data_IF_637739463554
#
_entry.id   IF_637739463554
#
_cell.length_a   1.000
_cell.length_b   1.000
_cell.length_c   1.000
_cell.angle_alpha   90.00
_cell.angle_beta   90.00
_cell.angle_gamma   90.00
#
_symmetry.space_group_name_H-M   'P 1'
#
loop_
_entity.id
_entity.type
_entity.pdbx_description
1 polymer ?
#
# COMPACT_ATOMS: atom_id res chain seq x y z
N UNK A 1 -16.14 -15.78 -35.36
CA UNK A 1 -16.17 -17.20 -35.07
C UNK A 1 -15.02 -16.93 -34.49
N UNK A 2 -14.86 -17.05 -33.30
CA UNK A 2 -13.07 -17.47 -32.85
C UNK A 2 -12.15 -16.57 -33.16
N UNK A 3 -11.50 -15.32 -32.14
CA UNK A 3 -10.41 -15.43 -32.00
C UNK A 3 -9.46 -15.79 -30.44
N UNK A 4 -8.94 -16.33 -30.56
CA UNK A 4 -7.92 -17.02 -29.36
C UNK A 4 -8.14 -16.46 -28.12
N UNK A 5 -8.40 -17.07 -26.89
CA UNK A 5 -8.21 -17.25 -25.67
C UNK A 5 -6.64 -17.47 -25.57
N UNK A 6 -5.54 -16.76 -25.57
CA UNK A 6 -4.16 -17.03 -25.56
C UNK A 6 -3.27 -15.50 -24.78
N UNK A 7 -3.01 -16.03 -23.28
CA UNK A 7 -1.66 -15.29 -22.82
C UNK A 7 -1.87 -14.29 -21.94
N UNK A 8 -3.03 -13.82 -21.12
CA UNK A 8 -2.74 -13.07 -19.42
C UNK A 8 -2.52 -14.10 -18.75
N UNK A 9 -1.38 -14.34 -18.23
CA UNK A 9 -1.24 -14.56 -17.00
C UNK A 9 -0.64 -13.30 -16.18
N UNK A 10 -1.63 -12.26 -16.40
CA UNK A 10 -1.43 -10.88 -15.76
C UNK A 10 -2.41 -11.11 -14.08
N UNK A 11 -1.10 -11.04 -13.41
CA UNK A 11 -0.85 -11.21 -11.48
C UNK A 11 -1.90 -12.14 -10.79
N UNK A 12 -1.28 -13.18 -10.52
CA UNK A 12 -2.08 -14.18 -9.24
C UNK A 12 -3.06 -13.86 -8.45
N UNK A 13 -2.89 -11.64 -8.16
CA UNK A 13 -3.42 -11.23 -7.36
C UNK A 13 -5.01 -10.36 -7.94
N UNK A 14 -4.49 -10.68 -9.33
CA UNK A 14 -6.14 -10.22 -10.02
C UNK A 14 -7.31 -11.25 -9.93
N UNK A 15 -6.73 -12.44 -10.06
CA UNK A 15 -7.17 -13.67 -10.13
C UNK A 15 -8.72 -13.70 -8.75
N UNK A 16 -8.61 -13.71 -7.96
CA UNK A 16 -9.32 -13.94 -6.55
C UNK A 16 -10.98 -12.87 -7.12
N UNK A 17 -10.50 -11.67 -7.39
CA UNK A 17 -11.56 -10.50 -8.19
C UNK A 17 -12.39 -10.94 -9.19
N UNK A 18 -11.83 -11.78 -10.11
CA UNK A 18 -12.34 -12.13 -10.91
C UNK A 18 -13.07 -13.70 -10.60
N UNK A 19 -13.25 -13.85 -9.68
CA UNK A 19 -14.65 -15.24 -8.60
C UNK A 19 -15.53 -14.62 -7.78
N UNK A 20 -15.30 -13.51 -7.77
CA UNK A 20 -16.40 -12.74 -6.80
C UNK A 20 -17.54 -11.92 -7.73
N UNK A 21 -17.41 -12.11 -9.07
CA UNK A 21 -18.47 -12.09 -9.85
C UNK A 21 -18.42 -10.86 -10.81
N UNK A 22 -17.62 -9.81 -10.28
CA UNK A 22 -17.16 -8.45 -11.19
C UNK A 22 -16.06 -8.98 -12.14
N UNK A 23 -17.02 -10.00 -13.54
CA UNK A 23 -15.91 -9.67 -14.59
C UNK A 23 -15.37 -8.80 -15.12
N UNK A 24 -14.34 -7.90 -14.40
CA UNK A 24 -13.87 -6.73 -14.70
C UNK A 24 -12.50 -6.41 -14.87
N UNK A 25 -11.66 -6.58 -15.91
CA UNK A 25 -10.29 -5.87 -15.37
C UNK A 25 -10.10 -4.18 -15.27
N UNK A 26 -11.29 -3.19 -15.69
CA UNK A 26 -11.07 -2.11 -15.38
C UNK A 26 -11.29 -1.88 -13.97
N UNK A 27 -9.42 -0.90 -14.00
CA UNK A 27 -9.03 -0.69 -12.80
C UNK A 27 -10.35 0.82 -12.07
N UNK A 28 -10.19 1.72 -13.22
CA UNK A 28 -11.43 2.62 -12.55
C UNK A 28 -12.86 1.86 -11.91
N UNK A 29 -13.69 0.97 -12.59
CA UNK A 29 -14.87 0.08 -12.31
C UNK A 29 -14.18 -0.36 -10.58
N UNK A 30 -12.73 -0.98 -10.58
CA UNK A 30 -12.65 -1.85 -9.49
C UNK A 30 -12.71 -0.86 -8.31
N UNK A 31 -11.60 0.75 -8.34
CA UNK A 31 -11.83 1.84 -7.61
C UNK A 31 -13.28 2.24 -6.96
N UNK A 32 -14.46 2.19 -7.80
CA UNK A 32 -15.49 2.55 -7.20
C UNK A 32 -16.49 1.78 -6.62
N UNK A 33 -16.03 -0.02 -6.60
CA UNK A 33 -16.67 -0.96 -6.53
C UNK A 33 -16.76 -1.26 -4.59
N UNK A 34 -17.52 -1.10 -3.80
CA UNK A 34 -17.09 -1.65 -2.32
C UNK A 34 -17.47 -2.92 -2.44
N UNK A 35 -16.19 -3.37 -1.23
CA UNK A 35 -15.63 -4.75 -1.46
C UNK A 35 -16.29 -5.11 0.33
N UNK A 36 -16.74 -5.72 0.73
CA UNK A 36 -17.10 -6.45 2.22
C UNK A 36 -16.14 -7.02 2.75
N UNK A 37 -15.56 -6.23 4.24
CA UNK A 37 -14.52 -5.92 4.85
C UNK A 37 -13.74 -7.57 5.23
N UNK A 38 -14.23 -8.00 5.36
CA UNK A 38 -13.84 -9.88 4.84
C UNK A 38 -13.30 -10.02 3.69
N UNK A 39 -13.77 -9.46 2.79
CA UNK A 39 -13.04 -9.90 1.39
C UNK A 39 -12.08 -8.34 1.10
N UNK A 40 -12.10 -7.21 1.50
CA UNK A 40 -11.06 -6.63 1.28
C UNK A 40 -9.72 -7.16 2.30
N UNK A 41 -10.18 -7.52 3.57
CA UNK A 41 -8.69 -8.32 3.98
C UNK A 41 -8.26 -9.20 3.19
N UNK A 42 -8.49 -10.25 2.60
CA UNK A 42 -8.11 -11.25 1.97
C UNK A 42 -7.22 -10.70 0.47
N UNK A 43 -7.95 -10.02 0.38
CA UNK A 43 -7.67 -9.45 -1.35
C UNK A 43 -6.38 -8.54 -0.69
N UNK A 44 -6.54 -7.89 0.39
CA UNK A 44 -5.27 -7.07 0.31
C UNK A 44 -4.33 -7.58 0.66
N UNK A 45 -3.71 -8.50 1.64
CA UNK A 45 -3.49 -9.80 2.02
C UNK A 45 -2.26 -10.11 0.63
N UNK A 46 -3.37 -10.36 -0.26
CA UNK A 46 -2.79 -11.17 -1.72
C UNK A 46 -2.25 -10.50 -2.50
N UNK A 47 -2.41 -9.01 -2.13
CA UNK A 47 -1.54 -7.82 -2.97
C UNK A 47 -0.77 -7.17 -2.24
N UNK A 48 -0.76 -7.44 -0.72
CA UNK A 48 0.34 -7.11 -0.02
C UNK A 48 1.66 -8.08 -0.31
N UNK A 49 0.82 -9.42 -0.34
CA UNK A 49 2.53 -10.40 -0.55
C UNK A 49 3.07 -10.46 -1.68
N UNK A 50 2.22 -10.32 -3.11
CA UNK A 50 3.15 -9.64 -4.27
C UNK A 50 3.81 -7.90 -4.18
N UNK A 51 3.27 -7.33 -3.47
CA UNK A 51 4.16 -6.01 -3.38
C UNK A 51 5.11 -6.07 -2.36
N UNK A 52 5.06 -6.70 -1.05
CA UNK A 52 6.12 -7.02 0.32
C UNK A 52 7.14 -7.68 -0.34
N UNK A 53 7.31 -8.50 -1.71
CA UNK A 53 8.32 -8.84 -2.19
C UNK A 53 9.19 -7.77 -3.22
N UNK A 54 8.40 -6.97 -3.81
CA UNK A 54 9.10 -5.99 -5.00
C UNK A 54 9.46 -4.39 -4.10
N UNK A 55 8.98 -4.10 -2.77
CA UNK A 55 8.90 -3.27 -1.73
C UNK A 55 10.22 -4.33 -0.89
N UNK A 56 11.48 -3.76 -1.06
CA UNK A 56 12.11 -5.19 0.04
C UNK A 56 11.58 -5.15 1.96
N UNK A 57 10.80 -5.91 1.88
CA UNK A 57 10.21 -5.56 3.28
C UNK A 57 11.06 -7.00 3.79
N UNK A 58 11.59 -6.86 5.29
CA UNK A 58 12.09 -8.12 5.85
C UNK A 58 10.46 -9.06 5.93
N UNK A 59 10.62 -10.37 6.00
CA UNK A 59 12.05 -10.77 5.18
C UNK A 59 12.45 -11.25 4.48
N UNK A 60 11.48 -10.99 3.28
CA UNK A 60 11.89 -10.92 1.75
C UNK A 60 12.94 -10.22 0.92
N UNK A 61 13.76 -9.46 1.40
CA UNK A 61 14.59 -8.12 0.91
C UNK A 61 15.89 -8.96 0.75
N UNK A 62 16.30 -9.99 1.19
CA UNK A 62 17.51 -10.83 0.81
C UNK A 62 17.78 -10.55 -0.97
N UNK A 63 16.78 -10.68 -1.71
CA UNK A 63 16.85 -11.04 -3.04
C UNK A 63 17.68 -9.69 -3.40
N UNK A 64 17.32 -8.33 -3.44
CA UNK A 64 18.20 -7.33 -3.58
C UNK A 64 19.54 -6.79 -3.67
N UNK A 65 20.19 -6.80 -2.36
CA UNK A 65 21.59 -7.24 -2.63
C UNK A 65 22.44 -7.61 -3.27
N UNK A 66 21.77 -9.26 -3.34
CA UNK A 66 21.93 -10.17 -4.15
C UNK A 66 22.36 -10.00 -6.01
N UNK A 67 20.82 -9.69 -6.44
CA UNK A 67 20.53 -8.73 -7.64
C UNK A 67 22.04 -7.89 -7.70
N UNK A 68 22.18 -6.83 -6.85
CA UNK A 68 22.92 -5.56 -7.43
C UNK A 68 24.18 -5.89 -7.46
N UNK A 69 24.50 -7.19 -6.52
CA UNK A 69 25.90 -7.86 -6.90
C UNK A 69 26.44 -8.43 -8.11
N UNK A 70 25.25 -9.55 -8.82
CA UNK A 70 25.92 -10.32 -9.91
C UNK A 70 25.20 -9.18 -11.30
N UNK A 71 24.54 -8.28 -11.09
CA UNK A 71 24.10 -6.91 -11.80
C UNK A 71 25.44 -6.31 -12.62
N UNK A 72 25.37 -6.24 -13.96
CA UNK A 72 25.83 -5.39 -14.74
C UNK A 72 25.59 -3.79 -14.40
N UNK A 73 26.37 -2.82 -14.38
CA UNK A 73 26.46 -1.60 -13.59
C UNK A 73 24.93 -1.29 -14.11
N UNK A 74 24.93 -0.76 -15.41
CA UNK A 74 23.36 -0.05 -15.91
C UNK A 74 22.53 -1.25 -15.63
N UNK A 75 22.66 -2.51 -15.63
CA UNK A 75 21.18 -3.20 -15.01
C UNK A 75 20.96 -2.91 -13.14
N UNK A 76 21.64 -2.74 -12.71
CA UNK A 76 21.91 -1.72 -11.10
C UNK A 76 21.08 -0.82 -11.20
N UNK A 77 21.57 -0.13 -12.06
CA UNK A 77 20.66 1.63 -12.01
C UNK A 77 19.12 1.48 -12.69
N UNK A 78 18.77 0.16 -13.03
CA UNK A 78 17.34 0.40 -13.97
C UNK A 78 16.28 -0.44 -12.66
N UNK A 79 17.36 -1.13 -12.34
CA UNK A 79 17.05 -2.41 -10.80
C UNK A 79 16.68 -1.33 -10.01
N UNK A 80 17.30 -0.34 -8.93
CA UNK A 80 17.53 0.81 -8.01
C UNK A 80 16.62 1.62 -8.31
N UNK A 81 16.37 2.34 -9.86
CA UNK A 81 15.82 3.42 -10.27
C UNK A 81 14.25 3.28 -10.61
N UNK A 82 13.82 2.12 -10.87
CA UNK A 82 12.34 1.75 -11.70
C UNK A 82 11.63 0.66 -10.90
N UNK A 83 12.66 -0.48 -10.59
CA UNK A 83 11.52 -1.68 -9.99
C UNK A 83 11.65 -1.71 -8.82
N UNK A 84 12.28 -1.12 -7.92
CA UNK A 84 11.88 -0.62 -6.94
C UNK A 84 10.51 0.18 -6.46
N UNK A 85 10.40 1.09 -7.47
CA UNK A 85 9.64 2.38 -7.47
C UNK A 85 8.05 1.44 -7.77
N UNK A 86 8.35 0.76 -8.66
CA UNK A 86 6.84 0.16 -9.33
C UNK A 86 6.37 -0.32 -7.71
N UNK A 87 7.25 -1.27 -6.84
CA UNK A 87 6.31 -1.63 -5.86
C UNK A 87 5.71 -0.44 -4.83
N UNK A 88 5.89 0.08 -4.52
CA UNK A 88 5.41 1.97 -3.86
C UNK A 88 4.40 1.84 -4.69
N UNK A 89 4.60 2.35 -5.97
CA UNK A 89 3.59 2.60 -6.77
C UNK A 89 2.31 1.64 -6.82
N UNK A 90 2.75 0.35 -6.96
CA UNK A 90 1.25 -0.59 -6.61
C UNK A 90 0.99 -0.75 -4.96
N UNK A 91 1.21 -0.24 -3.82
CA UNK A 91 0.41 0.14 -3.16
C UNK A 91 -0.09 1.33 -3.22
N UNK A 92 0.46 2.36 -3.56
CA UNK A 92 -0.56 3.83 -4.13
C UNK A 92 -1.49 3.49 -4.43
N UNK A 93 -1.40 2.82 -5.89
CA UNK A 93 -2.77 2.62 -6.61
C UNK A 93 -3.74 1.68 -6.51
N UNK A 94 -3.33 0.84 -6.16
CA UNK A 94 -4.01 -0.44 -5.95
C UNK A 94 -4.43 -0.81 -4.54
N UNK A 95 -3.46 -1.05 -3.30
CA UNK A 95 -3.76 -1.31 -1.85
C UNK A 95 -4.39 -0.39 -1.21
N UNK A 96 -4.30 1.03 -0.86
CA UNK A 96 -4.82 1.97 -0.43
C UNK A 96 -6.06 1.86 -0.54
N UNK A 97 -5.89 2.58 -2.18
CA UNK A 97 -7.37 3.27 -2.54
C UNK A 97 -8.70 2.22 -3.07
N UNK A 98 -7.79 1.07 -2.92
CA UNK A 98 -9.04 -0.06 -3.62
C UNK A 98 -9.83 -0.96 -2.28
N UNK A 99 -8.97 -0.94 -1.12
CA UNK A 99 -9.13 -1.46 0.13
C UNK A 99 -8.68 -0.61 1.65
N UNK A 100 -9.63 0.48 1.71
CA UNK A 100 -9.49 1.69 2.74
C UNK A 100 -9.42 1.01 4.04
N UNK A 101 -10.78 -0.41 4.50
CA UNK A 101 -10.29 -0.20 5.68
C UNK A 101 -9.52 -1.56 6.38
N UNK A 102 -9.55 -2.63 5.31
CA UNK A 102 -8.43 -3.33 5.21
C UNK A 102 -6.51 -2.55 5.58
N UNK A 103 -6.98 -0.87 4.28
CA UNK A 103 -5.37 -0.61 4.82
C UNK A 103 -5.38 -0.16 6.57
N UNK A 104 -6.21 0.36 7.18
CA UNK A 104 -6.15 1.03 8.55
C UNK A 104 -5.47 -0.08 8.74
N UNK A 105 -6.54 -1.39 9.36
CA UNK A 105 -6.37 -2.40 9.94
C UNK A 105 -4.67 -3.11 10.60
N UNK A 106 -4.35 -3.11 8.73
CA UNK A 106 -3.20 -3.12 8.43
C UNK A 106 -1.75 -2.80 8.55
N UNK A 107 -2.19 -1.15 8.97
CA UNK A 107 -1.28 0.22 9.33
C UNK A 107 0.10 -0.16 9.93
N UNK A 108 -0.74 -0.45 11.45
CA UNK A 108 0.26 -0.90 12.52
C UNK A 108 1.19 -2.16 12.01
N UNK A 109 0.62 -3.03 11.44
CA UNK A 109 1.30 -4.15 11.26
C UNK A 109 2.32 -3.52 10.10
N UNK A 110 2.72 -3.03 9.00
CA UNK A 110 3.24 -2.19 7.89
C UNK A 110 4.54 -1.92 8.74
N UNK A 111 3.84 -0.63 9.89
CA UNK A 111 4.68 0.05 10.70
C UNK A 111 5.94 -0.56 11.43
N UNK A 112 5.74 -2.00 12.15
CA UNK A 112 6.26 -2.83 12.71
C UNK A 112 7.55 -3.42 11.86
N UNK A 113 7.12 -4.10 10.60
CA UNK A 113 7.97 -4.26 9.53
C UNK A 113 8.92 -3.75 8.69
N UNK A 114 8.21 -2.04 8.60
CA UNK A 114 9.18 -1.37 7.96
C UNK A 114 10.39 -0.74 9.07
N UNK A 115 9.73 -0.13 10.92
CA UNK A 115 10.69 -0.19 11.69
C UNK A 115 11.44 -1.19 11.51
N UNK A 116 11.70 -2.27 11.76
CA UNK A 116 12.48 -3.79 11.81
C UNK A 116 13.48 -3.31 10.60
N UNK A 117 12.32 -3.60 9.17
CA UNK A 117 13.24 -3.53 8.26
C UNK A 117 14.62 -2.44 8.16
N UNK A 118 14.10 -1.08 8.83
CA UNK A 118 14.93 0.07 8.50
C UNK A 118 16.35 -0.28 9.55
N UNK A 119 16.08 -0.57 11.07
CA UNK A 119 17.32 -0.48 11.68
C UNK A 119 18.17 -1.80 11.16
N UNK A 120 17.26 -3.29 11.37
CA UNK A 120 18.23 -4.48 10.97
C UNK A 120 19.12 -4.22 9.42
N UNK A 121 18.86 -3.57 8.32
CA UNK A 121 19.38 -3.10 7.02
C UNK A 121 20.18 -1.98 7.64
N UNK A 122 20.30 -1.05 8.56
CA UNK A 122 20.84 -0.39 8.88
C UNK A 122 22.21 -0.53 9.52
N UNK A 123 21.87 -1.80 10.63
CA UNK A 123 22.81 -2.72 11.31
C UNK A 123 23.74 -3.35 10.23
N UNK A 124 22.56 -4.17 9.37
CA UNK A 124 23.41 -5.04 8.24
C UNK A 124 24.53 -4.56 7.39
N UNK A 125 24.10 -3.43 7.08
CA UNK A 125 25.14 -2.42 6.45
C UNK A 125 26.70 -1.54 6.76
N UNK A 126 26.66 -1.85 8.00
CA UNK A 126 27.68 -1.37 8.77
C UNK A 126 28.77 -2.52 8.75
N UNK A 127 28.42 -4.56 8.68
CA UNK A 127 29.00 -5.15 8.55
C UNK A 127 29.94 -5.52 7.46
N UNK A 128 28.83 -4.89 6.81
CA UNK A 128 29.29 -5.17 4.56
C UNK A 128 30.53 -4.20 4.27
N UNK A 129 31.38 -5.19 3.42
CA UNK A 129 32.64 -4.72 2.63
C UNK A 129 32.54 -4.43 1.38
N UNK A 130 31.24 -4.72 0.79
CA UNK A 130 30.93 -4.46 -0.79
C UNK A 130 30.60 -3.04 -0.99
N UNK A 131 30.73 -2.66 -1.70
CA UNK A 131 30.24 -1.06 -1.89
C UNK A 131 28.97 -1.48 -3.14
N UNK A 132 28.81 -2.06 -3.70
CA UNK A 132 27.58 -2.65 -4.25
C UNK A 132 26.55 -2.92 -3.15
N UNK A 133 26.84 -3.83 -2.22
CA UNK A 133 25.69 -4.47 -0.97
C UNK A 133 25.56 -3.22 -0.02
N UNK A 134 26.36 -2.38 0.43
CA UNK A 134 26.04 -1.79 0.68
C UNK A 134 24.93 -0.48 0.18
N UNK A 135 25.50 0.16 -1.24
CA UNK A 135 24.48 0.67 -1.89
C UNK A 135 23.20 -0.11 -1.87
N UNK A 136 22.61 -1.15 -1.75
CA UNK A 136 21.87 -2.11 -1.91
C UNK A 136 20.78 -2.29 -0.74
N UNK A 137 21.40 -1.79 0.46
CA UNK A 137 21.06 -2.45 1.86
C UNK A 137 21.01 -1.08 2.48
N UNK A 138 21.18 0.12 2.32
CA UNK A 138 20.55 1.41 2.59
C UNK A 138 19.43 1.89 1.44
N UNK A 139 18.96 1.46 0.34
CA UNK A 139 18.12 1.30 -0.39
C UNK A 139 16.70 0.76 -0.02
N UNK A 140 16.92 -0.38 0.59
CA UNK A 140 16.09 -0.97 1.38
C UNK A 140 15.45 -0.32 2.71
N UNK A 141 16.48 0.76 3.51
CA UNK A 141 16.22 1.10 4.46
C UNK A 141 15.15 2.34 3.85
N UNK A 142 15.76 3.15 2.83
CA UNK A 142 14.87 4.35 1.89
C UNK A 142 13.52 4.06 2.06
N UNK A 143 13.01 2.88 0.92
CA UNK A 143 12.26 2.44 0.89
C UNK A 143 11.19 2.05 1.57
N UNK A 144 11.72 1.13 2.98
CA UNK A 144 10.55 1.15 4.08
C UNK A 144 10.43 2.36 4.92
N UNK A 145 11.51 3.27 5.01
CA UNK A 145 10.73 4.62 5.11
C UNK A 145 9.85 5.12 4.28
N UNK A 146 10.07 5.47 3.07
CA UNK A 146 8.98 5.29 2.22
C UNK A 146 7.62 5.33 2.51
N UNK A 147 7.40 3.37 2.66
CA UNK A 147 6.11 2.83 2.97
C UNK A 147 5.70 3.57 4.12
N UNK A 148 6.48 3.79 5.68
CA UNK A 148 5.83 4.21 6.65
C UNK A 148 5.13 5.20 6.07
N UNK A 149 6.02 6.70 5.42
CA UNK A 149 5.15 8.30 5.07
C UNK A 149 4.22 7.45 4.12
N UNK A 150 3.94 6.67 3.18
CA UNK A 150 2.76 6.78 2.30
C UNK A 150 1.50 5.97 3.07
N UNK A 151 1.79 5.26 4.30
CA UNK A 151 0.73 4.68 5.15
C UNK A 151 0.28 5.51 6.32
N UNK A 152 1.06 6.19 6.43
CA UNK A 152 0.76 7.40 7.34
C UNK A 152 -0.24 8.75 7.02
N UNK A 153 0.17 8.53 5.37
CA UNK A 153 -0.81 9.62 4.96
C UNK A 153 -2.50 9.45 4.54
N UNK A 154 -2.36 7.87 4.49
CA UNK A 154 -3.47 7.28 4.36
C UNK A 154 -4.11 6.93 5.60
N UNK A 155 -3.82 6.79 6.97
CA UNK A 155 -4.25 7.03 7.76
C UNK A 155 -5.16 8.24 8.44
N UNK A 156 -3.81 9.19 7.82
CA UNK A 156 -3.99 10.67 8.31
C UNK A 156 -5.81 11.30 7.42
N UNK A 157 -5.51 10.71 6.12
CA UNK A 157 -6.64 11.13 5.49
C UNK A 157 -8.12 11.01 5.96
N UNK A 158 -7.98 9.97 6.46
CA UNK A 158 -9.63 9.27 6.83
C UNK A 158 -9.54 9.72 8.31
N UNK A 159 -8.58 9.74 8.94
CA UNK A 159 -8.91 10.73 10.36
C UNK A 159 -9.71 12.08 10.06
N UNK A 160 -9.06 12.47 9.18
CA UNK A 160 -9.73 14.49 8.75
C UNK A 160 -11.16 13.84 8.07
N UNK A 161 -11.38 13.13 7.12
CA UNK A 161 -12.63 12.69 6.89
C UNK A 161 -13.67 12.11 8.02
N UNK A 162 -13.32 11.55 9.14
CA UNK A 162 -14.10 10.81 9.99
C UNK A 162 -14.16 12.52 10.85
N UNK A 163 -13.40 13.18 10.99
CA UNK A 163 -13.33 14.47 12.19
C UNK A 163 -14.44 16.07 11.09
N UNK A 164 -14.19 15.70 9.86
CA UNK A 164 -14.92 16.35 8.98
C UNK A 164 -16.58 16.08 8.89
N UNK A 165 -16.54 14.80 8.70
CA UNK A 165 -18.20 14.25 8.83
C UNK A 165 -18.84 14.63 10.26
N UNK A 166 -17.87 14.38 11.54
CA UNK A 166 -18.26 14.59 12.64
C UNK A 166 -18.80 16.13 12.54
N UNK A 167 -17.51 17.04 12.83
CA UNK A 167 -18.01 18.56 12.41
C UNK A 167 -19.54 18.82 11.70
N UNK A 168 -19.55 18.06 10.53
CA UNK A 168 -20.56 18.64 9.49
C UNK A 168 -21.79 18.12 9.86
N UNK A 169 -22.14 17.35 10.65
CA UNK A 169 -23.50 16.75 11.43
C UNK A 169 -23.52 17.56 12.93
N UNK A 170 -22.40 18.07 13.37
CA UNK A 170 -22.46 19.09 14.60
C UNK A 170 -23.19 19.89 13.98
N UNK A 171 -23.19 20.96 12.91
CA UNK A 171 -23.36 22.01 12.24
C UNK A 171 -25.05 22.21 11.48
N UNK A 172 -24.82 21.24 11.11
CA UNK A 172 -26.24 20.38 10.73
C UNK A 172 -27.76 20.52 11.52
N UNK A 173 -26.97 19.83 13.14
CA UNK A 173 -27.92 20.28 14.58
C UNK A 173 -27.56 21.40 14.80
N UNK A 174 -26.32 22.14 14.71
CA UNK A 174 -26.87 22.93 15.55
C UNK A 174 -28.28 24.67 15.33
N UNK A 175 -28.31 24.18 13.55
CA UNK A 175 -29.76 25.20 13.24
C UNK A 175 -31.26 24.62 14.46
N UNK A 176 -31.03 23.12 14.38
CA UNK A 176 -32.23 22.55 15.06
C UNK A 176 -32.34 22.90 16.42
N UNK A 177 -31.09 22.93 16.86
CA UNK A 177 -30.99 23.09 18.30
C UNK A 177 -31.35 24.90 18.85
N UNK A 178 -30.65 25.44 18.04
CA UNK A 178 -31.12 27.08 17.96
C UNK A 178 -32.71 27.27 17.62
N UNK A 179 -33.01 26.63 16.90
CA UNK A 179 -35.16 26.78 16.94
C UNK A 179 -35.36 26.52 17.75
N UNK A 180 -35.30 25.07 18.50
CA UNK A 180 -36.00 23.85 19.47
C UNK A 180 -35.74 25.29 21.04
N UNK A 181 -34.53 25.63 20.90
CA UNK A 181 -34.52 26.89 22.49
C UNK A 181 -35.22 28.06 22.13
N UNK A 182 -35.58 28.40 21.10
CA UNK A 182 -36.61 29.61 21.10
C UNK A 182 -38.07 29.49 21.17
N UNK A 183 -38.38 28.12 20.68
CA UNK A 183 -39.65 27.82 20.81
C UNK A 183 -40.31 27.62 22.17
N UNK A 184 -39.73 27.02 23.38
CA UNK A 184 -39.65 27.07 24.71
C UNK A 184 -39.68 28.45 25.66
N UNK A 185 -39.35 29.42 24.80
CA UNK A 185 -39.55 30.83 26.00
C UNK A 185 -40.69 31.71 25.61
N UNK A 186 -42.00 31.29 25.06
CA UNK A 186 -43.21 31.92 24.68
C UNK A 186 -43.98 31.07 25.33
#
# INVERSE_FOLDING_TARGET
MGFETKKDQGSISVFPIYFTGIRTTDLQILLTTEFSERRQILLWIAFFASFAVKVPMVPVHIWLPEAHVEAPTAGSVILAGILLKLGTYGFLRFSIPMFPEATLCFTPFIYTLSAIAIIYTSLTTLRQIDLKKIIAYSSVAHMNLVTIGMFSRAAAVRNADHYISRRRRKLEELPFIRFAGVAHST
#
